data_IF_930115167468
#
_entry.id   IF_930115167468
#
_cell.length_a   1.000
_cell.length_b   1.000
_cell.length_c   1.000
_cell.angle_alpha   90.00
_cell.angle_beta   90.00
_cell.angle_gamma   90.00
#
_symmetry.space_group_name_H-M   'P 1'
#
loop_
_entity.id
_entity.type
_entity.pdbx_description
1 polymer ?
#
# COMPACT_ATOMS: atom_id res chain seq x y z
N UNK A 1 -0.56 7.12 -15.52
CA UNK A 1 0.90 7.57 -14.71
C UNK A 1 1.50 6.67 -15.43
N UNK A 2 3.14 6.38 -15.76
CA UNK A 2 3.97 5.99 -16.25
C UNK A 2 4.24 6.78 -17.88
N UNK A 3 5.37 5.99 -18.45
CA UNK A 3 5.58 6.47 -19.67
C UNK A 3 4.66 6.79 -20.90
N UNK A 4 3.91 5.58 -20.26
CA UNK A 4 2.98 5.21 -21.93
C UNK A 4 1.21 6.22 -21.71
N UNK A 5 1.41 7.11 -20.27
CA UNK A 5 0.41 7.74 -20.18
C UNK A 5 0.76 9.06 -20.60
N UNK A 6 1.97 9.19 -20.95
CA UNK A 6 2.69 11.13 -21.69
C UNK A 6 1.92 11.23 -23.03
N UNK A 7 2.15 9.94 -24.02
CA UNK A 7 1.81 10.30 -25.45
C UNK A 7 -0.33 10.35 -25.58
N UNK A 8 -0.33 9.40 -24.90
CA UNK A 8 -1.94 9.54 -24.72
C UNK A 8 -2.29 10.52 -24.37
N UNK A 9 -1.92 11.63 -22.47
CA UNK A 9 -2.48 12.62 -21.91
C UNK A 9 -2.11 13.92 -23.62
N UNK A 10 -1.16 14.17 -24.02
CA UNK A 10 -0.95 15.00 -25.06
C UNK A 10 -1.96 15.44 -26.33
N UNK A 11 -2.00 14.02 -26.65
CA UNK A 11 -3.33 13.51 -27.59
C UNK A 11 -4.55 13.62 -27.65
N UNK A 12 -4.82 13.54 -26.02
CA UNK A 12 -5.98 13.91 -25.94
C UNK A 12 -6.22 15.27 -25.65
N UNK A 13 -5.63 16.15 -25.52
CA UNK A 13 -5.10 17.76 -24.81
C UNK A 13 -5.61 18.27 -26.43
N UNK A 14 -4.46 17.55 -27.59
CA UNK A 14 -4.92 18.34 -28.55
C UNK A 14 -6.13 17.67 -29.41
N UNK A 15 -6.70 17.11 -28.96
CA UNK A 15 -7.92 16.64 -29.80
C UNK A 15 -8.96 17.16 -28.44
N UNK A 16 -8.71 17.98 -27.90
CA UNK A 16 -10.09 19.14 -26.82
C UNK A 16 -10.56 17.63 -25.63
N UNK A 17 -10.07 16.72 -25.78
CA UNK A 17 -10.46 15.31 -25.01
C UNK A 17 -10.15 15.67 -23.38
N UNK A 18 -11.32 16.28 -22.63
CA UNK A 18 -10.80 16.90 -20.90
C UNK A 18 -10.11 15.30 -20.79
N UNK A 19 -8.89 15.98 -19.57
CA UNK A 19 -7.42 14.89 -19.28
C UNK A 19 -7.58 15.21 -17.87
N UNK A 20 -8.68 13.84 -17.18
CA UNK A 20 -8.10 13.75 -15.49
C UNK A 20 -6.75 12.77 -15.20
N UNK A 21 -5.69 13.21 -14.40
CA UNK A 21 -5.09 12.31 -14.34
C UNK A 21 -4.82 12.28 -12.49
N UNK A 22 -3.97 11.17 -12.46
CA UNK A 22 -3.82 10.70 -10.96
C UNK A 22 -2.19 10.84 -10.73
N UNK A 23 -2.09 10.88 -9.32
CA UNK A 23 -0.81 10.74 -8.92
C UNK A 23 -0.81 10.09 -7.40
N UNK A 24 -0.27 9.05 -7.75
CA UNK A 24 -0.32 8.04 -6.05
C UNK A 24 0.93 8.78 -5.62
N UNK A 25 2.06 8.58 -5.63
CA UNK A 25 3.02 8.61 -4.95
C UNK A 25 3.04 10.19 -3.79
N UNK A 26 3.82 10.59 -3.04
CA UNK A 26 3.79 11.73 -2.30
C UNK A 26 4.80 12.82 -3.23
N UNK A 27 5.49 12.48 -3.80
CA UNK A 27 6.30 13.31 -5.04
C UNK A 27 6.20 13.08 -6.39
N UNK A 28 5.43 13.99 -7.30
CA UNK A 28 5.42 14.19 -8.38
C UNK A 28 6.07 12.90 -9.48
N UNK A 29 5.59 11.96 -9.88
CA UNK A 29 6.43 11.05 -11.20
C UNK A 29 6.70 11.90 -12.77
N UNK A 30 8.20 11.89 -12.88
CA UNK A 30 8.54 12.68 -14.22
C UNK A 30 7.15 12.72 -15.45
N UNK A 31 6.53 11.58 -15.24
CA UNK A 31 5.28 11.21 -16.46
C UNK A 31 4.48 12.15 -15.97
N UNK A 32 4.46 12.18 -14.64
CA UNK A 32 3.08 13.08 -14.54
C UNK A 32 3.05 14.46 -14.16
N UNK A 33 4.49 14.76 -14.16
CA UNK A 33 4.99 16.14 -14.10
C UNK A 33 4.99 16.52 -15.62
N UNK A 34 4.92 15.87 -16.61
CA UNK A 34 4.59 16.28 -18.12
C UNK A 34 3.20 16.44 -18.49
N UNK A 35 2.64 15.26 -17.64
CA UNK A 35 1.24 15.01 -17.70
C UNK A 35 0.08 16.59 -17.32
N UNK A 36 0.65 16.67 -16.08
CA UNK A 36 0.52 18.15 -15.56
C UNK A 36 0.49 19.23 -16.46
N UNK A 37 1.15 19.37 -17.38
CA UNK A 37 0.71 20.69 -18.27
C UNK A 37 -0.19 20.35 -19.37
N UNK A 38 -0.62 19.36 -19.73
CA UNK A 38 -1.99 19.11 -20.29
C UNK A 38 -2.97 18.56 -19.78
N UNK A 39 -3.13 18.04 -18.60
CA UNK A 39 -4.14 17.85 -17.78
C UNK A 39 -5.14 18.86 -17.18
N UNK A 40 -6.38 18.62 -17.34
CA UNK A 40 -7.35 19.32 -17.21
C UNK A 40 -7.55 20.02 -15.52
N UNK A 41 -7.28 18.81 -14.87
CA UNK A 41 -7.67 18.03 -13.35
C UNK A 41 -6.27 17.17 -12.87
N UNK A 42 -6.17 17.05 -11.75
CA UNK A 42 -4.83 16.51 -11.32
C UNK A 42 -5.08 15.84 -9.84
N UNK A 43 -5.39 14.38 -9.82
CA UNK A 43 -6.16 13.75 -8.46
C UNK A 43 -5.05 14.03 -7.40
N UNK A 44 -4.97 13.94 -6.83
CA UNK A 44 -3.68 13.30 -5.69
C UNK A 44 -3.73 12.75 -4.43
N UNK A 45 -3.25 11.79 -4.15
CA UNK A 45 -3.40 10.94 -2.81
C UNK A 45 -3.02 11.53 -1.92
N UNK A 46 -1.39 11.94 -2.00
CA UNK A 46 -1.39 12.70 -0.48
C UNK A 46 -1.90 14.10 -0.81
N UNK A 47 -2.39 14.48 0.42
CA UNK A 47 -3.04 16.13 0.52
C UNK A 47 -1.54 17.09 0.22
N UNK A 48 -0.65 16.94 1.03
CA UNK A 48 0.55 17.73 0.81
C UNK A 48 1.29 17.63 -0.67
N UNK A 49 0.58 16.91 -1.72
CA UNK A 49 0.84 16.74 -3.13
C UNK A 49 0.48 17.76 -3.88
N UNK A 50 -0.57 18.43 -3.15
CA UNK A 50 -1.25 19.59 -3.67
C UNK A 50 -0.32 20.36 -4.57
N UNK A 51 0.92 20.88 -3.53
CA UNK A 51 1.53 21.68 -3.26
C UNK A 51 2.80 21.76 -4.67
N UNK A 52 2.54 21.03 -5.32
CA UNK A 52 3.15 20.44 -6.53
C UNK A 52 2.02 20.66 -7.65
N UNK A 53 0.83 20.91 -7.77
CA UNK A 53 -0.04 20.51 -8.77
C UNK A 53 -1.01 22.16 -9.09
N UNK A 54 -0.77 22.89 -8.23
CA UNK A 54 -1.44 24.18 -8.42
C UNK A 54 -3.21 24.09 -8.45
N UNK A 55 -3.21 25.47 -9.05
CA UNK A 55 -5.05 25.46 -9.03
C UNK A 55 -5.50 24.25 -9.93
N UNK A 56 -5.15 22.77 -10.47
CA UNK A 56 -5.16 21.82 -11.18
C UNK A 56 -5.53 20.85 -10.01
N UNK A 57 -4.74 20.93 -8.82
CA UNK A 57 -4.92 19.87 -8.17
C UNK A 57 -5.99 19.91 -7.11
N UNK A 58 -6.69 18.76 -6.99
CA UNK A 58 -7.22 18.12 -6.67
C UNK A 58 -6.96 16.93 -5.53
N UNK A 59 -7.22 17.00 -3.79
CA UNK A 59 -7.05 16.10 -3.18
C UNK A 59 -8.21 15.13 -2.76
N UNK A 60 -8.05 13.59 -3.80
CA UNK A 60 -9.11 12.77 -3.67
C UNK A 60 -8.76 11.63 -2.53
N UNK A 61 -7.36 11.35 -2.39
CA UNK A 61 -7.27 10.05 -1.85
C UNK A 61 -7.10 8.77 -3.20
N UNK A 62 -6.60 8.33 -2.72
CA UNK A 62 -6.46 7.27 -4.34
C UNK A 62 -7.77 6.02 -4.14
N UNK A 63 -8.36 5.72 -5.26
CA UNK A 63 -9.52 4.46 -5.42
C UNK A 63 -9.09 2.85 -4.63
N UNK A 64 -9.79 2.40 -4.06
CA UNK A 64 -9.31 1.10 -3.10
C UNK A 64 -10.17 0.23 -3.86
N UNK A 65 -9.96 -1.32 -4.13
CA UNK A 65 -10.48 -2.17 -5.03
C UNK A 65 -11.81 -2.73 -4.24
N UNK A 66 -13.03 -2.31 -4.34
CA UNK A 66 -13.99 -2.62 -3.55
C UNK A 66 -14.34 -4.18 -3.24
N UNK A 67 -13.55 -5.01 -3.47
CA UNK A 67 -13.15 -6.55 -3.54
C UNK A 67 -13.03 -6.22 -2.09
N UNK A 68 -11.56 -5.50 -1.70
CA UNK A 68 -10.87 -5.72 -0.31
C UNK A 68 -11.89 -6.14 0.97
N UNK A 69 -12.94 -4.67 0.61
CA UNK A 69 -14.00 -4.72 1.94
C UNK A 69 -15.13 -5.76 1.83
N UNK A 70 -14.83 -6.93 1.05
CA UNK A 70 -15.77 -8.44 1.61
C UNK A 70 -15.17 -9.44 1.95
N UNK A 71 -14.06 -8.83 2.21
CA UNK A 71 -13.16 -10.50 3.25
C UNK A 71 -13.92 -10.78 4.34
N UNK A 72 -13.96 -12.12 4.38
CA UNK A 72 -14.23 -12.71 5.52
C UNK A 72 -12.63 -13.24 6.56
N UNK A 73 -12.88 -12.95 7.48
CA UNK A 73 -11.74 -13.35 8.52
C UNK A 73 -11.54 -15.18 8.87
N UNK A 74 -12.72 -15.82 8.94
CA UNK A 74 -12.84 -17.78 8.99
C UNK A 74 -12.30 -18.08 7.47
N UNK A 75 -12.63 -17.79 6.21
CA UNK A 75 -12.27 -17.75 5.08
C UNK A 75 -11.04 -17.91 4.64
N UNK A 76 -10.17 -16.65 5.28
CA UNK A 76 -8.88 -16.24 5.07
C UNK A 76 -8.30 -17.20 6.41
N UNK A 77 -8.37 -17.59 7.46
CA UNK A 77 -7.84 -18.59 8.54
C UNK A 77 -7.56 -19.90 7.68
N UNK A 78 -9.12 -20.19 7.16
CA UNK A 78 -9.22 -21.34 6.37
C UNK A 78 -8.18 -22.02 5.17
N UNK A 79 -8.46 -20.41 4.64
CA UNK A 79 -7.39 -20.56 3.35
C UNK A 79 -5.87 -20.67 3.74
N UNK A 80 -5.44 -20.16 4.81
CA UNK A 80 -3.76 -20.31 5.08
C UNK A 80 -4.06 -21.40 6.06
N UNK A 81 -4.75 -21.89 6.19
CA UNK A 81 -4.62 -23.68 7.23
C UNK A 81 -4.47 -23.01 8.72
N UNK A 82 -5.08 -21.81 8.97
CA UNK A 82 -4.62 -21.43 10.78
C UNK A 82 -6.27 -21.36 11.56
N UNK A 83 -5.82 -21.79 13.06
CA UNK A 83 -6.44 -22.35 13.67
C UNK A 83 -7.01 -20.78 14.12
N UNK A 84 -6.72 -19.59 14.36
CA UNK A 84 -7.17 -19.03 14.99
C UNK A 84 -6.88 -18.06 16.48
N UNK A 85 -6.19 -19.21 17.10
CA UNK A 85 -5.67 -19.16 18.44
C UNK A 85 -4.58 -18.04 18.54
N UNK A 86 -4.04 -18.27 17.54
CA UNK A 86 -2.52 -16.87 17.42
C UNK A 86 -3.35 -15.62 16.38
N UNK A 87 -2.25 -14.47 17.05
CA UNK A 87 -2.89 -13.01 15.64
C UNK A 87 -2.19 -13.47 14.71
N UNK A 88 -2.47 -12.81 13.29
CA UNK A 88 -2.24 -13.21 12.21
C UNK A 88 -0.55 -11.92 11.44
N UNK A 89 0.28 -12.66 11.23
CA UNK A 89 1.26 -12.07 10.43
C UNK A 89 1.33 -11.77 9.47
N UNK A 90 0.86 -10.65 8.64
CA UNK A 90 1.51 -10.74 7.05
C UNK A 90 2.41 -10.06 6.80
N UNK A 91 3.32 -10.68 5.70
CA UNK A 91 4.47 -10.18 5.06
C UNK A 91 4.05 -10.14 3.60
N UNK A 92 4.61 -9.06 2.96
CA UNK A 92 4.19 -8.29 1.67
C UNK A 92 5.35 -7.16 1.01
N UNK A 93 6.34 -7.81 0.11
CA UNK A 93 7.15 -6.83 -0.35
C UNK A 93 7.04 -6.41 -1.89
N UNK A 94 5.83 -6.26 -2.02
CA UNK A 94 4.89 -5.74 -3.81
C UNK A 94 5.20 -7.04 -4.68
N UNK A 95 5.04 -6.42 -5.29
CA UNK A 95 5.00 -7.53 -7.06
C UNK A 95 5.95 -8.79 -7.29
N UNK A 96 7.37 -7.98 -6.94
CA UNK A 96 8.73 -8.42 -7.59
C UNK A 96 9.16 -8.90 -5.74
N UNK A 97 8.27 -9.15 -4.97
CA UNK A 97 9.00 -9.54 -3.60
C UNK A 97 10.57 -8.54 -2.73
N UNK A 98 10.51 -8.55 -1.76
CA UNK A 98 11.55 -7.80 -1.42
C UNK A 98 12.62 -9.09 -0.41
N UNK A 99 13.91 -8.99 -1.58
CA UNK A 99 14.29 -9.98 -0.82
C UNK A 99 15.25 -9.45 0.92
N UNK A 100 15.52 -8.57 0.95
CA UNK A 100 15.84 -8.13 2.19
C UNK A 100 14.77 -8.34 4.11
N UNK A 101 13.58 -7.94 3.06
CA UNK A 101 12.76 -8.43 3.90
C UNK A 101 12.12 -9.62 4.31
N UNK A 102 12.60 -10.62 3.11
CA UNK A 102 12.42 -12.21 3.06
C UNK A 102 13.56 -12.93 3.87
N UNK A 103 14.30 -12.69 3.89
CA UNK A 103 15.74 -12.90 4.59
C UNK A 103 15.70 -12.34 6.14
N UNK A 104 15.34 -11.30 6.62
CA UNK A 104 15.41 -11.19 7.49
C UNK A 104 13.74 -11.67 8.72
N UNK A 105 12.74 -12.09 7.54
CA UNK A 105 11.96 -12.95 8.30
C UNK A 105 12.63 -14.31 8.70
N UNK A 106 12.55 -14.66 7.55
CA UNK A 106 13.62 -16.13 7.55
C UNK A 106 14.37 -16.34 8.98
N UNK A 107 15.19 -15.52 8.79
CA UNK A 107 16.34 -15.01 10.23
C UNK A 107 15.21 -15.08 11.48
N UNK A 108 14.24 -14.37 11.18
CA UNK A 108 13.43 -14.23 13.23
C UNK A 108 12.53 -15.52 13.06
N UNK A 109 11.95 -16.26 12.11
CA UNK A 109 10.91 -17.09 11.98
C UNK A 109 10.52 -17.97 13.10
N UNK A 110 12.09 -18.46 13.85
CA UNK A 110 11.45 -19.16 14.98
C UNK A 110 11.40 -18.27 16.33
N UNK A 111 11.29 -17.40 16.46
CA UNK A 111 10.64 -16.73 17.25
C UNK A 111 9.70 -15.76 17.03
N UNK A 112 8.94 -15.29 15.80
CA UNK A 112 8.00 -15.28 15.85
C UNK A 112 7.10 -15.77 15.43
N UNK A 113 7.30 -17.29 15.22
CA UNK A 113 6.25 -18.31 14.89
C UNK A 113 5.71 -18.73 16.56
N UNK A 114 6.46 -18.20 17.77
CA UNK A 114 6.05 -18.66 19.21
C UNK A 114 4.28 -17.58 19.38
N UNK A 115 4.70 -16.79 18.75
CA UNK A 115 3.16 -15.47 19.08
C UNK A 115 2.34 -15.32 17.85
N UNK A 116 2.88 -15.24 16.46
CA UNK A 116 2.11 -15.51 15.29
C UNK A 116 1.61 -16.38 14.26
N UNK A 117 0.99 -16.43 14.17
CA UNK A 117 0.53 -17.22 12.81
C UNK A 117 1.14 -16.31 11.35
N UNK A 118 1.79 -17.06 10.54
CA UNK A 118 2.48 -15.91 9.21
C UNK A 118 2.14 -16.70 8.09
N UNK A 119 1.70 -15.18 7.23
CA UNK A 119 1.55 -15.52 6.39
C UNK A 119 2.77 -14.74 5.64
N UNK A 120 3.36 -14.93 4.77
CA UNK A 120 4.91 -14.63 4.12
C UNK A 120 4.02 -14.22 2.03
N UNK A 121 4.04 -13.36 1.76
CA UNK A 121 3.87 -13.28 0.50
C UNK A 121 5.07 -12.58 -0.31
N UNK A 122 6.07 -13.50 -0.59
CA UNK A 122 7.27 -13.84 -1.03
C UNK A 122 7.66 -13.24 -2.51
N UNK A 123 6.46 -13.13 -3.32
CA UNK A 123 7.43 -12.77 -4.93
C UNK A 123 7.14 -13.90 -5.64
N UNK A 124 7.03 -13.69 -6.72
CA UNK A 124 7.35 -14.73 -7.89
C UNK A 124 9.11 -15.77 -7.70
N UNK A 125 9.16 -16.67 -7.65
CA UNK A 125 10.19 -17.44 -7.20
C UNK A 125 10.61 -17.17 -6.23
N UNK A 126 10.51 -16.82 -5.21
CA UNK A 126 11.14 -16.73 -3.84
C UNK A 126 10.32 -17.30 -2.93
N UNK A 127 9.65 -18.22 -2.96
CA UNK A 127 8.70 -19.25 -1.88
C UNK A 127 9.63 -20.27 -1.47
N UNK A 128 10.15 -20.70 -0.33
CA UNK A 128 11.16 -21.77 0.32
C UNK A 128 9.88 -22.57 0.91
N UNK A 129 9.44 -23.60 -0.03
CA UNK A 129 8.21 -24.30 0.57
C UNK A 129 8.42 -25.51 1.82
N UNK A 130 9.74 -25.78 1.64
CA UNK A 130 10.67 -26.32 2.70
C UNK A 130 10.26 -26.03 4.10
N UNK A 131 10.36 -24.57 4.39
CA UNK A 131 9.97 -23.58 5.75
C UNK A 131 8.94 -23.78 5.53
N UNK A 132 8.09 -24.14 5.19
CA UNK A 132 6.51 -24.10 5.48
C UNK A 132 6.16 -25.08 6.47
N UNK A 133 5.52 -24.57 7.75
CA UNK A 133 5.22 -25.21 9.08
C UNK A 133 3.13 -25.10 9.45
N UNK A 134 3.63 -25.10 10.60
CA UNK A 134 1.77 -24.90 11.11
C UNK A 134 1.52 -23.57 11.36
N UNK A 135 2.37 -22.73 11.73
CA UNK A 135 2.40 -21.04 11.56
C UNK A 135 2.51 -20.02 11.02
N UNK A 136 3.61 -21.25 9.73
CA UNK A 136 4.09 -20.31 8.01
C UNK A 136 3.44 -21.13 7.47
N UNK A 137 3.05 -20.15 6.98
CA UNK A 137 2.67 -20.08 5.00
C UNK A 137 3.02 -19.79 4.09
N UNK A 138 4.28 -19.83 3.43
CA UNK A 138 4.54 -18.95 2.26
C UNK A 138 3.63 -19.10 0.27
N UNK A 139 3.71 -18.04 0.55
CA UNK A 139 3.12 -17.79 -1.39
C UNK A 139 3.57 -16.67 -2.39
N UNK A 140 3.66 -17.19 -3.16
CA UNK A 140 4.51 -15.83 -4.48
C UNK A 140 3.73 -15.19 -4.60
N UNK A 141 2.30 -15.27 -4.94
CA UNK A 141 1.06 -15.01 -5.10
C UNK A 141 -0.09 -15.04 -4.17
N UNK A 142 -1.42 -13.68 -3.95
CA UNK A 142 -2.93 -14.23 -3.21
C UNK A 142 -3.58 -13.45 -4.25
N UNK A 143 -4.26 -13.78 -5.29
CA UNK A 143 -5.30 -13.01 -5.52
C UNK A 143 -6.41 -12.92 -5.01
N UNK A 144 -7.43 -14.06 -5.02
CA UNK A 144 -9.26 -13.98 -5.26
C UNK A 144 -9.07 -14.56 -3.95
N UNK A 145 -8.55 -14.96 -2.83
CA UNK A 145 -7.99 -14.87 -1.60
C UNK A 145 -7.87 -13.62 -0.53
N UNK A 146 -7.23 -12.73 -1.11
CA UNK A 146 -6.78 -11.38 -0.51
C UNK A 146 -7.57 -11.17 0.27
N UNK A 147 -8.55 -10.47 0.08
CA UNK A 147 -9.09 -10.41 0.25
C UNK A 147 -9.94 -10.80 2.08
N UNK A 148 -9.90 -11.89 1.81
CA UNK A 148 -10.22 -12.54 3.39
C UNK A 148 -8.55 -12.94 3.63
N UNK A 149 -7.69 -13.35 3.24
CA UNK A 149 -6.50 -12.86 3.96
C UNK A 149 -6.28 -11.98 4.76
N UNK A 150 -6.55 -10.21 3.78
CA UNK A 150 -6.58 -9.26 4.87
C UNK A 150 -7.27 -9.11 5.97
N UNK A 151 -8.64 -9.51 6.10
CA UNK A 151 -9.17 -10.15 6.77
C UNK A 151 -8.90 -10.46 7.70
N UNK A 152 -8.46 -11.74 7.99
CA UNK A 152 -7.85 -12.58 9.14
C UNK A 152 -6.47 -12.15 9.78
N UNK A 153 -5.66 -11.10 8.89
CA UNK A 153 -4.76 -10.43 9.22
C UNK A 153 -4.53 -9.43 10.48
N UNK A 154 -3.99 -9.21 11.73
CA UNK A 154 -3.86 -8.18 12.53
C UNK A 154 -2.48 -7.72 12.44
N UNK A 155 -1.92 -7.64 12.04
CA UNK A 155 -0.82 -6.84 11.66
C UNK A 155 -0.03 -6.97 10.12
N UNK A 156 0.47 -5.79 9.39
CA UNK A 156 1.14 -5.66 7.58
C UNK A 156 2.80 -5.74 8.02
N UNK A 157 4.08 -6.20 7.79
CA UNK A 157 4.93 -5.80 7.39
C UNK A 157 5.28 -5.57 5.76
N UNK A 158 5.33 -4.43 5.29
CA UNK A 158 5.48 -4.06 3.82
C UNK A 158 6.19 -3.16 3.31
N UNK A 159 6.69 -3.01 1.97
CA UNK A 159 6.96 -1.73 1.29
C UNK A 159 6.32 -0.81 1.23
N UNK A 160 6.56 0.59 1.33
CA UNK A 160 5.76 1.84 1.48
C UNK A 160 5.44 1.86 0.31
N UNK A 161 5.15 0.74 -0.83
CA UNK A 161 4.70 1.64 -2.22
C UNK A 161 2.86 2.11 -1.97
N UNK A 162 2.47 3.37 -2.49
CA UNK A 162 1.19 4.09 -2.42
C UNK A 162 -0.11 3.36 -2.37
N UNK A 163 0.01 2.63 -2.96
CA UNK A 163 -1.87 1.48 -3.42
C UNK A 163 -1.41 0.10 -2.13
N UNK A 164 -0.16 0.36 -1.53
CA UNK A 164 -0.67 -0.80 -1.04
C UNK A 164 -0.82 -0.09 0.33
N UNK A 165 0.05 1.13 0.78
CA UNK A 165 -0.50 1.74 2.53
C UNK A 165 -1.72 2.21 2.62
N UNK A 166 -2.05 2.73 0.94
CA UNK A 166 -3.48 3.04 1.26
C UNK A 166 -4.88 1.69 1.64
N UNK A 167 -4.35 0.71 0.33
CA UNK A 167 -5.51 -0.14 1.01
C UNK A 167 -4.64 -1.11 2.18
N UNK A 168 -3.96 -0.65 3.12
CA UNK A 168 -3.79 -0.98 4.08
C UNK A 168 -4.37 0.07 5.52
N UNK A 169 -4.54 1.41 4.81
CA UNK A 169 -5.28 2.65 5.74
C UNK A 169 -6.78 1.97 5.46
N UNK A 170 -7.25 1.96 4.49
CA UNK A 170 -8.83 2.00 4.10
C UNK A 170 -9.55 0.42 4.76
N UNK A 171 -7.92 -0.70 5.11
CA UNK A 171 -8.54 -2.07 5.79
C UNK A 171 -8.11 -1.67 7.51
N UNK A 172 -8.14 -0.29 7.48
CA UNK A 172 -7.62 -0.03 9.44
C UNK A 172 -6.84 -1.25 10.21
N UNK A 173 -5.55 -1.64 9.11
CA UNK A 173 -3.86 -2.90 8.94
C UNK A 173 -3.11 -2.14 9.43
N UNK A 174 -2.81 -1.92 11.16
CA UNK A 174 -1.66 -1.69 11.74
C UNK A 174 -0.27 -2.21 10.95
N UNK A 175 0.92 -0.97 10.31
CA UNK A 175 1.23 -1.77 9.22
C UNK A 175 2.90 -0.92 9.98
N UNK A 176 3.81 -1.69 9.92
CA UNK A 176 5.74 -1.65 9.78
C UNK A 176 5.71 -1.62 8.51
N UNK A 177 6.49 -0.29 8.02
CA UNK A 177 6.96 -0.31 6.32
C UNK A 177 8.35 0.24 6.08
N UNK A 178 8.98 -1.06 5.60
CA UNK A 178 10.28 -0.99 5.14
C UNK A 178 10.39 -0.54 3.89
N UNK A 179 10.95 1.05 3.82
CA UNK A 179 10.71 1.42 2.64
C UNK A 179 12.12 1.09 1.28
N UNK A 180 11.94 1.12 0.28
CA UNK A 180 13.41 0.63 -0.81
C UNK A 180 13.91 1.82 -0.08
N UNK A 181 15.37 1.63 -0.07
CA UNK A 181 16.71 2.70 0.12
C UNK A 181 16.83 3.64 -0.96
N UNK A 182 17.23 4.89 -0.50
CA UNK A 182 18.06 5.84 -2.19
C UNK A 182 18.53 4.74 -2.92
N UNK A 183 19.34 4.21 -2.44
CA UNK A 183 20.26 3.25 -3.46
C UNK A 183 19.56 2.47 -4.45
N UNK A 184 18.40 1.87 -3.77
CA UNK A 184 17.58 1.39 -5.17
C UNK A 184 16.26 2.02 -5.42
N UNK A 185 16.00 3.33 -5.15
CA UNK A 185 15.20 4.15 -5.47
C UNK A 185 14.92 5.46 -5.72
N UNK A 186 14.03 6.35 -6.32
CA UNK A 186 14.09 7.72 -6.07
C UNK A 186 13.69 8.44 -4.67
N UNK A 187 13.25 7.24 -3.57
CA UNK A 187 12.73 7.98 -2.44
C UNK A 187 11.96 8.10 -2.37
N UNK A 188 11.06 7.63 -3.08
CA UNK A 188 9.28 7.56 -3.35
C UNK A 188 8.50 6.90 -1.72
N UNK A 189 9.18 5.49 -1.74
CA UNK A 189 8.77 4.70 -0.28
C UNK A 189 9.36 5.55 0.73
N UNK A 190 9.91 6.19 1.06
CA UNK A 190 10.93 6.26 2.04
C UNK A 190 9.77 7.56 2.80
N UNK A 191 9.19 8.47 1.71
CA UNK A 191 8.49 10.09 1.23
C UNK A 191 6.98 9.62 2.27
N UNK A 192 6.31 8.42 1.32
CA UNK A 192 4.88 7.73 1.26
C UNK A 192 5.04 7.27 3.05
N UNK A 193 6.32 6.29 3.31
CA UNK A 193 6.28 6.06 5.07
C UNK A 193 6.22 6.95 6.03
N UNK A 194 7.40 8.27 5.20
CA UNK A 194 7.41 9.19 6.51
C UNK A 194 6.21 10.26 6.44
N UNK A 195 5.14 10.13 5.40
CA UNK A 195 3.89 10.73 6.02
C UNK A 195 2.91 9.81 6.66
N UNK A 196 3.24 8.35 6.22
CA UNK A 196 2.01 7.35 7.08
C UNK A 196 2.75 7.69 8.67
N UNK A 197 4.12 7.62 8.87
CA UNK A 197 4.62 7.94 10.18
C UNK A 197 3.85 8.85 10.98
N UNK A 198 4.01 10.04 10.40
CA UNK A 198 3.74 11.45 10.66
C UNK A 198 2.39 11.95 11.28
N UNK A 199 1.31 11.10 10.27
CA UNK A 199 -0.15 10.40 10.35
C UNK A 199 -0.15 9.93 11.59
N UNK A 200 0.43 8.89 12.27
CA UNK A 200 0.19 7.81 13.40
C UNK A 200 -0.85 6.98 13.21
N UNK A 201 -0.12 6.38 11.20
CA UNK A 201 -0.69 5.19 10.72
C UNK A 201 0.06 4.08 10.40
N UNK A 202 1.44 4.25 10.73
CA UNK A 202 2.37 3.14 10.96
C UNK A 202 3.67 3.58 11.36
N UNK A 203 4.20 2.79 11.79
CA UNK A 203 5.70 2.86 12.14
C UNK A 203 6.50 2.02 10.85
N UNK A 204 7.93 2.57 10.99
CA UNK A 204 8.75 2.64 9.96
C UNK A 204 9.78 2.38 10.45
N UNK A 205 10.56 1.15 9.95
CA UNK A 205 11.97 0.61 10.24
C UNK A 205 12.94 0.96 8.74
N UNK A 206 13.99 1.43 9.05
CA UNK A 206 14.81 1.87 7.59
C UNK A 206 15.94 0.55 7.20
N UNK A 207 15.19 0.12 5.82
CA UNK A 207 15.94 -1.07 5.49
C UNK A 207 17.62 -1.25 5.87
N UNK A 208 18.37 -0.25 5.94
CA UNK A 208 19.76 0.06 6.24
C UNK A 208 19.92 -0.88 7.78
N UNK A 209 18.77 -0.27 9.07
CA UNK A 209 18.54 -0.73 10.15
C UNK A 209 18.09 -2.36 10.20
N UNK A 210 17.30 -2.94 9.12
CA UNK A 210 16.87 -4.11 9.47
C UNK A 210 17.69 -5.42 9.44
N UNK A 211 16.85 -6.23 10.35
CA UNK A 211 18.32 -7.34 10.93
C UNK A 211 16.80 -8.00 11.67
N UNK A 212 17.18 -9.38 12.49
CA UNK A 212 16.42 -10.22 13.13
C UNK A 212 16.02 -9.56 14.28
N UNK A 213 17.23 -8.67 15.29
CA UNK A 213 16.64 -8.17 16.22
C UNK A 213 15.47 -6.86 16.19
N UNK A 214 16.09 -6.28 15.13
CA UNK A 214 15.06 -4.89 15.07
C UNK A 214 13.70 -5.37 14.45
N UNK A 215 13.75 -6.20 13.87
CA UNK A 215 12.45 -6.91 12.96
C UNK A 215 11.48 -6.82 14.20
N UNK A 216 12.55 -7.90 15.30
CA UNK A 216 11.27 -8.73 16.19
C UNK A 216 10.70 -7.41 17.46
N UNK A 217 11.99 -6.78 17.20
CA UNK A 217 11.16 -5.56 18.10
C UNK A 217 10.47 -4.48 17.81
N UNK A 218 10.64 -4.01 16.98
CA UNK A 218 9.08 -3.61 15.73
C UNK A 218 8.12 -4.34 15.43
N UNK A 219 8.02 -5.43 14.83
CA UNK A 219 7.11 -6.07 15.23
C UNK A 219 6.15 -6.61 16.91
N UNK A 220 6.87 -6.72 17.56
CA UNK A 220 6.30 -6.08 19.16
C UNK A 220 5.83 -5.41 19.17
N UNK A 221 6.45 -4.37 19.40
CA UNK A 221 6.03 -2.74 19.33
C UNK A 221 4.85 -2.40 18.76
N UNK A 222 4.60 -2.55 17.70
CA UNK A 222 3.44 -2.63 16.66
C UNK A 222 2.40 -3.57 17.00
N UNK A 223 2.80 -4.62 17.65
CA UNK A 223 1.58 -5.61 18.12
C UNK A 223 0.38 -5.18 18.95
N UNK A 224 1.93 -4.75 20.23
CA UNK A 224 1.16 -3.80 21.65
C UNK A 224 0.66 -2.68 21.08
N UNK A 225 0.92 -1.76 19.96
CA UNK A 225 0.16 -0.60 20.11
C UNK A 225 -0.63 -0.65 18.31
N UNK A 226 -0.98 -2.05 18.32
CA UNK A 226 -2.32 -1.84 16.99
C UNK A 226 -2.97 -1.32 17.54
N UNK A 227 -4.36 -1.58 18.75
CA UNK A 227 -5.51 -0.56 18.61
C UNK A 227 -5.62 0.46 18.62
N UNK A 228 -4.11 1.45 18.93
CA UNK A 228 -4.01 2.80 18.74
C UNK A 228 -3.45 3.64 17.08
N UNK A 229 -3.52 2.41 16.55
CA UNK A 229 -3.33 2.81 14.97
C UNK A 229 -4.12 2.54 14.23
N UNK A 230 -5.25 1.44 14.82
CA UNK A 230 -6.45 1.55 14.05
C UNK A 230 -7.53 1.91 14.37
N UNK A 231 -7.42 2.79 15.62
CA UNK A 231 -8.47 3.86 16.27
C UNK A 231 -7.91 5.15 15.41
N UNK A 232 -6.35 5.45 14.97
CA UNK A 232 -5.76 6.59 14.49
C UNK A 232 -6.53 6.75 12.67
N UNK A 233 -6.05 5.38 12.41
CA UNK A 233 -6.82 5.24 11.05
C UNK A 233 -8.18 5.20 10.69
N UNK A 234 -8.97 4.63 11.60
CA UNK A 234 -10.68 4.51 11.59
C UNK A 234 -11.30 6.18 11.49
N UNK A 235 -10.38 7.33 12.10
CA UNK A 235 -10.66 8.21 12.10
C UNK A 235 -10.65 9.56 10.83
N UNK A 236 -9.84 8.38 9.94
CA UNK A 236 -9.47 9.18 8.69
C UNK A 236 -10.73 8.75 8.05
N UNK A 237 -11.43 9.71 7.21
CA UNK A 237 -12.62 9.58 6.17
C UNK A 237 -12.19 9.21 4.80
N UNK A 238 -11.06 10.30 4.68
CA UNK A 238 -10.17 9.67 3.18
C UNK A 238 -9.72 9.15 2.44
N UNK A 239 -9.55 7.66 4.13
CA UNK A 239 -8.91 6.42 3.08
C UNK A 239 -9.22 5.71 1.61
N UNK A 240 -9.99 5.85 1.16
CA UNK A 240 -10.90 5.66 -0.18
C UNK A 240 -11.04 6.75 -1.01
N UNK A 241 -10.63 6.68 -2.00
CA UNK A 241 -10.71 8.62 -2.81
C UNK A 241 -11.64 8.00 -4.54
N UNK A 242 -12.29 6.73 -4.03
CA UNK A 242 -13.26 6.13 -5.44
C UNK A 242 -14.06 7.41 -5.55
N UNK A 243 -14.74 7.62 -5.34
CA UNK A 243 -15.93 8.47 -5.14
C UNK A 243 -15.55 9.79 -5.89
N UNK A 244 -14.69 10.27 -5.46
CA UNK A 244 -13.91 11.27 -5.33
C UNK A 244 -13.23 11.52 -6.55
N UNK A 245 -12.58 10.79 -7.17
CA UNK A 245 -12.05 10.99 -8.34
C UNK A 245 -12.84 10.43 -9.72
N UNK A 246 -14.29 9.98 -9.42
CA UNK A 246 -15.62 9.77 -10.45
C UNK A 246 -15.81 10.97 -10.46
N UNK A 247 -15.75 12.08 -9.25
CA UNK A 247 -16.42 12.65 -9.45
C UNK A 247 -15.54 13.96 -10.14
N UNK A 248 -14.47 14.29 -9.97
CA UNK A 248 -13.39 15.01 -10.67
C UNK A 248 -13.58 14.52 -12.36
N UNK A 249 -14.09 13.28 -12.65
CA UNK A 249 -14.22 12.38 -14.04
C UNK A 249 -14.90 13.15 -14.58
N UNK A 250 -16.59 12.97 -13.71
CA UNK A 250 -17.82 13.72 -14.44
C UNK A 250 -17.85 14.98 -14.17
N UNK A 251 -17.72 15.61 -13.36
CA UNK A 251 -17.65 17.40 -13.57
C UNK A 251 -16.76 17.54 -15.06
N UNK A 252 -15.12 17.24 -15.07
CA UNK A 252 -14.33 17.23 -16.70
C UNK A 252 -15.74 17.08 -17.79
N UNK A 253 -16.35 15.88 -17.25
CA UNK A 253 -16.87 15.35 -18.97
C UNK A 253 -18.34 16.22 -19.04
N UNK A 254 -18.22 16.75 -18.01
CA UNK A 254 -20.10 17.50 -18.46
C UNK A 254 -19.72 18.74 -18.98
N UNK A 255 -18.61 19.50 -18.61
CA UNK A 255 -18.00 21.22 -19.19
C UNK A 255 -17.81 20.86 -20.97
N UNK A 256 -16.94 19.68 -21.34
CA UNK A 256 -17.75 19.44 -22.97
C UNK A 256 -19.25 19.36 -23.39
N UNK A 257 -20.07 18.69 -22.46
CA UNK A 257 -21.32 18.63 -23.45
C UNK A 257 -22.01 19.87 -23.33
N UNK A 258 -21.40 21.18 -22.94
CA UNK A 258 -21.89 22.41 -22.82
C UNK A 258 -21.44 23.32 -23.97
N UNK A 259 -20.64 22.76 -24.21
CA UNK A 259 -19.71 23.69 -25.87
C UNK A 259 -20.17 22.63 -27.19
#
# INVERSE_FOLDING_TARGET
GGYVGVPVVIAASQCRVPVVTHESDYTPGLANKINSRFADKICVTFEDTLKFTGEKGVHTGTPIRPELYKGDKQRGLDFLGFNGEKPVLMIMGGSLGAAAINSAVRAALPKLERTFDIVHICGAGKAEKELDSASYKQYEFISNELSDVFAATDIVISRAGANAVFEFLALCKPMLLIPLPLSASRGDQIQNAGYFSRKGYAMVLEQEQLNENTLLDSVNDLYDRRLSFTATMSADAKADGTDEVLDVIRAEAAKRSKK
#
